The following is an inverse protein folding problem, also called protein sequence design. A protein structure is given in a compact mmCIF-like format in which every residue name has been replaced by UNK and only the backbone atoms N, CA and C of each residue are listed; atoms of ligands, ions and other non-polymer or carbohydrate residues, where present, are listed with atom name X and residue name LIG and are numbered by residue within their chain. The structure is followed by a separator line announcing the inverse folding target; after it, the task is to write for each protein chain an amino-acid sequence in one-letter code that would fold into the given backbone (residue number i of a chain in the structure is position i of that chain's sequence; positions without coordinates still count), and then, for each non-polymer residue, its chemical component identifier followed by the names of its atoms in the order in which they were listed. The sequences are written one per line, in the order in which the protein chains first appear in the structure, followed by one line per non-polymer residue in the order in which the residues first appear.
data_IF_244650974803
#
_entry.id   IF_244650974803
#
_cell.length_a   1.000
_cell.length_b   1.000
_cell.length_c   1.000
_cell.angle_alpha   90.00
_cell.angle_beta   90.00
_cell.angle_gamma   90.00
#
_symmetry.space_group_name_H-M   'P 1'
#
loop_
_entity.id
_entity.type
_entity.pdbx_description
1 polymer ?
#
# COMPACT_ATOMS: atom_id res chain seq x y z
N UNK A 1 0.94 -17.18 -21.26
CA UNK A 1 1.24 -16.81 -20.17
C UNK A 1 2.22 -15.70 -20.21
N UNK A 2 3.38 -15.51 -20.88
CA UNK A 2 3.73 -14.07 -21.00
C UNK A 2 3.08 -12.85 -20.78
N UNK A 3 2.41 -12.29 -21.58
CA UNK A 3 1.51 -11.61 -21.26
C UNK A 3 0.94 -11.14 -20.04
N UNK A 4 0.22 -12.34 -19.15
CA UNK A 4 -0.18 -12.26 -17.60
C UNK A 4 0.76 -11.92 -17.18
N UNK A 5 1.91 -12.15 -17.15
CA UNK A 5 2.82 -12.07 -16.36
C UNK A 5 3.09 -10.43 -16.33
N UNK A 6 3.37 -10.17 -17.61
CA UNK A 6 3.94 -8.43 -18.02
C UNK A 6 2.90 -7.56 -17.98
N UNK A 7 1.51 -7.76 -17.84
CA UNK A 7 0.57 -6.90 -17.37
C UNK A 7 0.52 -6.99 -16.13
N UNK A 8 0.45 -8.06 -15.15
CA UNK A 8 0.86 -7.96 -13.78
C UNK A 8 2.35 -7.23 -13.40
N UNK A 9 2.68 -7.39 -14.28
CA UNK A 9 4.36 -6.33 -13.35
C UNK A 9 4.18 -5.32 -14.03
N UNK A 10 3.61 -4.76 -15.26
CA UNK A 10 3.35 -3.21 -15.35
C UNK A 10 2.35 -2.53 -14.43
N UNK A 11 1.36 -3.43 -13.93
CA UNK A 11 -0.04 -2.89 -12.76
C UNK A 11 1.20 -2.57 -11.75
N UNK A 12 1.88 -3.57 -10.92
CA UNK A 12 2.91 -3.38 -9.63
C UNK A 12 3.67 -2.60 -10.14
N UNK A 13 4.16 -1.89 -11.36
CA UNK A 13 5.37 -0.66 -11.57
C UNK A 13 4.38 0.47 -11.40
N UNK A 14 3.57 0.31 -12.03
CA UNK A 14 2.23 1.76 -11.73
C UNK A 14 2.56 1.60 -10.41
N UNK A 15 1.42 0.85 -9.79
CA UNK A 15 1.52 1.04 -8.52
C UNK A 15 2.57 1.87 -7.69
N UNK A 16 3.62 1.01 -7.77
CA UNK A 16 4.69 1.36 -6.96
C UNK A 16 5.26 3.04 -7.46
N UNK A 17 5.14 3.29 -8.84
CA UNK A 17 5.62 4.59 -9.30
C UNK A 17 4.51 5.32 -8.58
N UNK A 18 2.97 5.53 -8.88
CA UNK A 18 2.13 6.23 -8.11
C UNK A 18 2.34 6.71 -6.49
N UNK A 19 2.93 5.75 -6.09
CA UNK A 19 2.68 5.27 -4.68
C UNK A 19 4.01 6.47 -3.71
N UNK A 20 5.47 5.86 -4.79
CA UNK A 20 6.67 6.55 -4.33
C UNK A 20 6.98 8.10 -4.63
N UNK A 21 6.35 8.89 -5.76
CA UNK A 21 6.14 9.96 -6.00
C UNK A 21 4.77 10.95 -6.32
N UNK A 22 3.51 10.21 -6.58
CA UNK A 22 2.89 11.16 -7.16
C UNK A 22 1.75 11.14 -5.40
N UNK A 23 2.17 10.31 -4.39
CA UNK A 23 1.26 10.27 -3.02
C UNK A 23 1.36 11.14 -2.50
N UNK A 24 3.08 11.74 -2.13
CA UNK A 24 3.68 12.25 -1.67
C UNK A 24 3.25 14.27 -2.34
N UNK A 25 3.60 14.14 -3.38
CA UNK A 25 3.08 15.15 -3.92
C UNK A 25 1.70 15.96 -4.22
N UNK A 26 0.85 14.64 -3.94
CA UNK A 26 -0.45 15.13 -3.70
C UNK A 26 -0.68 15.10 -2.06
N UNK A 27 -0.60 14.95 -1.16
CA UNK A 27 -0.71 15.45 -0.04
C UNK A 27 0.08 16.64 0.32
N UNK A 28 1.67 17.02 -0.21
CA UNK A 28 1.87 18.20 -0.10
C UNK A 28 1.13 19.54 -0.74
N UNK A 29 1.13 19.06 -1.90
CA UNK A 29 0.38 20.38 -3.26
C UNK A 29 -1.14 20.27 -2.91
N UNK A 30 -2.27 19.21 -2.99
CA UNK A 30 -3.22 19.13 -2.71
C UNK A 30 -3.84 19.40 -1.63
N UNK A 31 -3.10 18.39 -0.45
CA UNK A 31 -4.26 18.64 0.74
C UNK A 31 -3.03 19.25 1.69
N UNK A 32 -1.69 19.95 1.17
CA UNK A 32 -1.12 21.39 2.28
C UNK A 32 -0.26 20.66 3.34
N UNK A 33 -0.33 19.43 3.04
CA UNK A 33 0.25 19.03 4.48
C UNK A 33 1.55 19.03 4.17
N UNK A 34 2.66 19.88 4.95
CA UNK A 34 3.47 19.91 5.35
C UNK A 34 4.85 18.60 4.44
N UNK A 35 5.93 19.02 3.79
CA UNK A 35 6.70 17.60 3.47
C UNK A 35 7.68 17.08 4.27
N UNK A 36 7.57 18.20 5.71
CA UNK A 36 8.61 17.22 7.05
C UNK A 36 7.23 15.88 7.05
N UNK A 37 6.37 16.27 7.38
CA UNK A 37 4.81 15.47 7.62
C UNK A 37 4.89 14.55 7.22
N UNK A 38 4.93 14.49 5.82
CA UNK A 38 4.47 14.04 4.85
C UNK A 38 6.05 12.44 4.49
N UNK A 39 7.33 13.22 4.68
CA UNK A 39 8.06 12.73 5.12
C UNK A 39 8.28 11.39 6.02
N UNK A 40 8.20 12.19 7.15
CA UNK A 40 7.94 11.31 8.24
C UNK A 40 6.79 10.09 8.38
N UNK A 41 5.27 10.42 8.03
CA UNK A 41 4.82 9.41 7.61
C UNK A 41 5.26 8.11 6.73
N UNK A 42 6.03 8.77 6.11
CA UNK A 42 6.51 7.67 4.92
C UNK A 42 7.33 6.81 5.75
N UNK A 43 8.48 6.82 6.37
CA UNK A 43 9.38 6.85 7.03
C UNK A 43 8.53 5.93 8.20
N UNK A 44 7.39 6.16 9.20
CA UNK A 44 6.65 5.10 10.15
C UNK A 44 6.33 4.20 9.47
N UNK A 45 5.52 4.77 8.29
CA UNK A 45 4.86 3.47 7.01
C UNK A 45 5.92 1.97 7.05
N UNK A 46 7.27 2.70 6.68
CA UNK A 46 8.18 1.97 6.05
C UNK A 46 9.03 1.01 7.30
N UNK A 47 9.13 1.69 8.56
CA UNK A 47 9.12 1.06 9.63
C UNK A 47 8.39 -0.36 10.03
N UNK A 48 6.92 0.08 9.76
CA UNK A 48 5.88 -0.69 9.78
C UNK A 48 6.12 -1.97 9.26
N UNK A 49 5.72 -1.54 7.55
CA UNK A 49 6.61 -2.52 6.49
C UNK A 49 7.63 -3.77 7.07
N UNK A 50 8.35 -2.88 8.00
CA UNK A 50 10.01 -4.15 7.85
C UNK A 50 9.14 -5.37 9.14
N UNK A 51 8.16 -4.84 9.83
CA UNK A 51 7.17 -5.70 10.79
C UNK A 51 6.83 -6.57 10.14
N UNK A 52 5.49 -6.25 9.48
CA UNK A 52 4.43 -6.53 8.80
C UNK A 52 4.95 -7.52 7.47
N UNK A 53 5.90 -7.38 6.78
CA UNK A 53 6.48 -8.49 5.67
C UNK A 53 6.46 -9.55 5.87
N UNK A 54 7.50 -9.81 6.95
CA UNK A 54 8.03 -11.15 7.61
C UNK A 54 6.93 -11.48 8.24
N UNK A 55 6.09 -11.32 9.20
CA UNK A 55 4.34 -11.78 9.46
C UNK A 55 4.13 -12.42 8.60
N UNK A 56 3.86 -11.56 7.33
CA UNK A 56 2.58 -11.63 6.37
C UNK A 56 3.35 -12.92 6.06
N UNK A 57 4.56 -13.34 5.21
CA UNK A 57 5.50 -13.94 5.02
C UNK A 57 5.03 -15.14 5.77
N UNK A 58 5.59 -15.44 6.60
CA UNK A 58 5.41 -16.40 7.77
C UNK A 58 3.64 -17.33 7.78
N UNK A 59 3.22 -16.23 7.34
CA UNK A 59 1.50 -16.59 7.52
C UNK A 59 1.11 -17.41 5.96
N UNK A 60 1.82 -17.06 5.24
CA UNK A 60 1.53 -17.79 3.93
C UNK A 60 2.68 -19.03 3.62
N UNK A 61 3.63 -18.61 4.11
CA UNK A 61 4.54 -20.10 4.31
C UNK A 61 4.05 -21.41 5.19
N UNK A 62 2.83 -21.09 6.36
CA UNK A 62 2.25 -21.95 7.17
C UNK A 62 0.95 -22.42 6.36
N UNK A 63 0.40 -21.77 5.52
CA UNK A 63 -1.48 -21.83 4.76
C UNK A 63 -1.15 -23.08 3.55
N UNK A 64 -1.16 -24.32 4.13
CA UNK A 64 -1.14 -26.05 3.64
C UNK A 64 -2.60 -25.60 3.27
N UNK A 65 -3.10 -25.24 1.81
CA UNK A 65 -4.32 -25.50 1.43
C UNK A 65 -4.84 -26.20 0.15
N UNK A 66 -5.46 -27.02 0.15
CA UNK A 66 -5.33 -28.17 -0.94
C UNK A 66 -5.81 -27.75 -2.67
N UNK A 67 -5.63 -26.14 -2.60
CA UNK A 67 -6.30 -26.22 -3.83
C UNK A 67 -5.01 -25.03 -4.65
N UNK A 68 -3.81 -25.34 -4.06
CA UNK A 68 -2.63 -24.73 -4.63
C UNK A 68 -2.16 -23.30 -3.70
N UNK A 69 -1.14 -23.82 -3.04
CA UNK A 69 -0.34 -22.91 -2.05
C UNK A 69 -0.21 -21.34 -2.44
N UNK A 70 -0.85 -20.56 -3.44
CA UNK A 70 -0.31 -19.09 -3.78
C UNK A 70 -1.52 -18.43 -4.65
N UNK A 71 -2.70 -19.43 -4.84
CA UNK A 71 -4.09 -18.51 -5.73
C UNK A 71 -4.89 -18.19 -4.74
N UNK A 72 -5.18 -18.53 -3.40
CA UNK A 72 -5.91 -17.87 -3.12
C UNK A 72 -5.47 -16.31 -1.84
N UNK A 73 -4.26 -16.49 -1.27
CA UNK A 73 -3.91 -15.35 -1.24
C UNK A 73 -3.52 -13.97 -2.12
N UNK A 74 -3.45 -14.45 -3.61
CA UNK A 74 -3.10 -13.46 -4.34
C UNK A 74 -4.58 -12.95 -4.47
N UNK A 75 -5.92 -13.79 -4.85
CA UNK A 75 -7.04 -12.99 -4.83
C UNK A 75 -7.19 -12.60 -3.76
N UNK A 76 -7.20 -13.07 -2.16
CA UNK A 76 -7.59 -11.89 -1.27
C UNK A 76 -6.70 -10.79 -1.29
N UNK A 77 -5.38 -10.94 -1.35
CA UNK A 77 -4.65 -9.54 -1.08
C UNK A 77 -5.16 -8.59 -2.20
N UNK A 78 -5.55 -8.47 -3.59
CA UNK A 78 -6.37 -7.96 -4.51
C UNK A 78 -7.43 -6.93 -3.59
N UNK A 79 -8.10 -7.32 -3.22
CA UNK A 79 -9.33 -6.72 -2.53
C UNK A 79 -9.03 -6.11 -1.57
N UNK A 80 -8.16 -6.18 -0.47
CA UNK A 80 -7.78 -5.08 0.61
C UNK A 80 -7.40 -4.32 -0.38
N UNK A 81 -6.04 -4.22 -1.41
CA UNK A 81 -4.78 -3.44 -2.18
C UNK A 81 -5.72 -2.38 -2.62
N UNK A 82 -7.12 -2.44 -3.27
CA UNK A 82 -7.84 -1.70 -4.21
C UNK A 82 -8.92 -1.00 -3.56
N UNK A 83 -9.07 -1.27 -2.40
CA UNK A 83 -9.51 -0.76 -1.21
C UNK A 83 -9.02 0.25 -0.36
N UNK A 84 -7.94 -0.22 -0.15
CA UNK A 84 -6.77 1.34 0.29
C UNK A 84 -5.94 2.05 -0.61
N UNK A 85 -6.03 1.46 -1.74
CA UNK A 85 -5.25 2.81 -3.08
C UNK A 85 -6.33 3.40 -3.12
N UNK A 86 -7.82 3.36 -3.43
CA UNK A 86 -9.14 4.13 -3.46
C UNK A 86 -9.35 4.85 -2.08
N UNK A 87 -8.81 4.71 -0.83
CA UNK A 87 -9.18 5.48 0.35
C UNK A 87 -7.88 6.22 0.51
N UNK A 88 -6.95 5.84 -0.41
CA UNK A 88 -5.29 6.80 -0.39
C UNK A 88 -5.30 8.54 -0.92
N UNK A 89 -6.14 8.05 -1.69
CA UNK A 89 -7.08 9.05 -3.00
C UNK A 89 -8.44 9.97 -2.65
N UNK A 90 -9.03 9.16 -1.95
CA UNK A 90 -9.77 9.91 -0.99
C UNK A 90 -10.02 9.81 0.00
N UNK A 91 -9.10 10.79 0.69
CA UNK A 91 -9.42 10.72 2.47
C UNK A 91 -10.68 11.49 3.12
N UNK A 92 -10.93 10.60 3.98
CA UNK A 92 -12.34 11.27 4.13
C UNK A 92 -11.97 12.26 5.89
N UNK A 93 -10.71 12.80 5.70
CA UNK A 93 -10.56 13.86 6.70
C UNK A 93 -9.76 15.30 6.27
N UNK A 94 -9.90 15.98 6.17
CA UNK A 94 -9.89 17.12 6.50
C UNK A 94 -8.23 17.73 7.46
N UNK A 95 -8.38 17.24 8.14
CA UNK A 95 -7.60 17.97 9.30
C UNK A 95 -5.97 17.58 8.94
N UNK A 96 -4.66 18.13 9.50
CA UNK A 96 -3.38 18.14 9.34
C UNK A 96 -3.55 16.89 9.82
N UNK A 97 -3.18 16.86 11.31
CA UNK A 97 -3.05 15.04 11.80
C UNK A 97 -3.77 14.12 11.41
N UNK A 98 -5.13 14.52 11.22
CA UNK A 98 -6.21 13.85 10.46
C UNK A 98 -5.64 13.03 9.19
N UNK A 99 -4.95 13.83 8.22
CA UNK A 99 -4.21 13.55 7.26
C UNK A 99 -3.08 12.84 7.16
N UNK A 100 -2.28 13.02 8.24
CA UNK A 100 -1.06 12.09 8.74
C UNK A 100 -1.35 11.05 9.39
N UNK A 101 -2.18 10.66 10.29
CA UNK A 101 -2.84 9.05 10.69
C UNK A 101 -3.94 8.48 9.50
N UNK A 102 -4.04 9.04 8.28
CA UNK A 102 -4.39 8.20 7.49
C UNK A 102 -3.28 8.20 6.04
N UNK A 103 -2.94 8.73 6.16
CA UNK A 103 -1.53 8.49 4.87
C UNK A 103 -0.83 7.07 5.42
N UNK A 104 -0.50 7.15 7.21
CA UNK A 104 -0.22 5.99 7.72
C UNK A 104 -0.74 4.80 7.61
N UNK A 105 -2.23 4.75 7.97
CA UNK A 105 -2.97 3.32 8.05
C UNK A 105 -3.09 3.33 6.46
N UNK A 106 -3.27 4.36 5.65
CA UNK A 106 -3.24 3.18 4.13
C UNK A 106 -2.18 2.94 3.22
N UNK A 107 -1.05 3.63 3.64
CA UNK A 107 0.39 3.63 3.23
C UNK A 107 0.68 2.34 3.35
N UNK A 108 0.32 1.24 4.65
CA UNK A 108 1.00 0.34 5.25
C UNK A 108 -0.27 -0.86 4.90
N UNK A 109 -1.55 -0.23 4.42
CA UNK A 109 -2.44 -1.35 3.76
C UNK A 109 -2.41 -1.54 2.37
N UNK A 110 -1.81 -0.79 1.72
CA UNK A 110 -1.47 -1.21 -0.18
C UNK A 110 -0.12 -1.52 -0.12
N UNK A 111 0.61 -1.85 0.99
CA UNK A 111 2.35 -2.67 0.02
C UNK A 111 1.82 -3.98 0.55
#
# INVERSE_FOLDING_TARGET
MKLAFGVGQAAEGLFGASYGTFLIFYYNQVLGLPGSLAGAAVGIALVVDAFTDPLAGSLSDHWRSGYGRRHPFMYASILPLAVSFYFLFHPLVTTEFGLFVWLIVFSNATR
#
